data_IF_487240303673
#
_entry.id   IF_487240303673
#
_cell.length_a   1.000
_cell.length_b   1.000
_cell.length_c   1.000
_cell.angle_alpha   90.00
_cell.angle_beta   90.00
_cell.angle_gamma   90.00
#
_symmetry.space_group_name_H-M   'P 1'
#
loop_
_entity.id
_entity.type
_entity.pdbx_description
1 polymer ?
#
# COMPACT_ATOMS: atom_id res chain seq x y z
N UNK A 1 8.67 -83.45 29.35
CA UNK A 1 9.35 -84.72 28.84
C UNK A 1 10.33 -83.78 27.12
N UNK A 2 10.71 -83.46 27.30
CA UNK A 2 12.39 -84.08 26.92
C UNK A 2 12.52 -84.75 25.17
N UNK A 3 13.29 -83.89 24.72
CA UNK A 3 14.34 -85.13 23.85
C UNK A 3 14.38 -84.09 22.08
N UNK A 4 15.21 -83.53 21.78
CA UNK A 4 16.39 -83.65 20.77
C UNK A 4 15.95 -84.08 19.52
N UNK A 5 16.71 -83.08 18.78
CA UNK A 5 17.12 -82.69 18.01
C UNK A 5 17.54 -84.47 17.00
N UNK A 6 17.92 -84.37 15.72
CA UNK A 6 18.98 -84.04 15.34
C UNK A 6 18.99 -83.97 13.14
N UNK A 7 19.72 -83.63 13.25
CA UNK A 7 20.62 -83.23 11.43
C UNK A 7 19.68 -83.60 10.64
N UNK A 8 19.76 -82.33 9.28
CA UNK A 8 21.17 -82.35 8.47
C UNK A 8 20.57 -83.10 7.21
N UNK A 9 21.19 -82.53 6.08
CA UNK A 9 21.48 -81.76 5.10
C UNK A 9 21.27 -81.41 3.64
N UNK A 10 21.42 -79.89 2.91
CA UNK A 10 21.45 -79.97 1.98
C UNK A 10 21.18 -80.33 0.60
N UNK A 11 20.35 -79.95 -0.25
CA UNK A 11 21.05 -78.97 -1.34
C UNK A 11 20.10 -78.73 -2.54
N UNK A 12 20.21 -77.52 -2.03
CA UNK A 12 19.99 -75.96 -3.44
C UNK A 12 19.85 -77.27 -4.68
N UNK A 13 18.95 -76.74 -5.44
CA UNK A 13 19.04 -76.20 -6.84
C UNK A 13 17.63 -75.44 -7.13
N UNK A 14 17.51 -74.87 -7.99
CA UNK A 14 15.89 -74.36 -9.30
C UNK A 14 15.52 -73.74 -8.43
N UNK A 15 16.16 -72.36 -8.49
CA UNK A 15 15.79 -70.44 -8.62
C UNK A 15 15.47 -70.96 -9.86
N UNK A 16 14.74 -70.83 -10.41
CA UNK A 16 14.29 -70.66 -12.02
C UNK A 16 12.17 -70.57 -12.09
N UNK A 17 11.70 -70.06 -11.79
CA UNK A 17 9.95 -70.40 -11.91
C UNK A 17 9.41 -68.94 -11.65
N UNK A 18 9.73 -68.06 -11.12
CA UNK A 18 8.91 -66.93 -10.35
C UNK A 18 9.22 -65.51 -10.35
N UNK A 19 9.61 -65.48 -12.15
CA UNK A 19 9.87 -63.41 -12.85
C UNK A 19 8.82 -63.96 -14.18
N UNK A 20 8.04 -64.29 -14.04
CA UNK A 20 6.82 -63.71 -15.09
C UNK A 20 5.94 -63.30 -14.83
N UNK A 21 5.58 -63.37 -13.77
CA UNK A 21 4.09 -62.79 -13.24
C UNK A 21 3.94 -61.64 -12.51
N UNK A 22 4.89 -60.38 -12.49
CA UNK A 22 5.39 -59.47 -11.51
C UNK A 22 5.42 -58.68 -13.06
N UNK A 23 5.79 -58.75 -14.54
CA UNK A 23 5.93 -57.59 -15.47
C UNK A 23 4.28 -57.25 -15.76
N UNK A 24 3.60 -58.22 -15.56
CA UNK A 24 2.32 -57.48 -16.60
C UNK A 24 1.40 -56.30 -16.28
N UNK A 25 1.70 -55.56 -14.75
CA UNK A 25 0.42 -54.71 -14.24
C UNK A 25 1.68 -53.19 -14.27
N UNK A 26 2.90 -53.40 -15.21
CA UNK A 26 3.32 -52.06 -15.22
C UNK A 26 3.11 -51.46 -16.66
N UNK A 27 2.74 -52.50 -17.89
CA UNK A 27 2.27 -52.09 -19.38
C UNK A 27 1.48 -51.37 -19.63
N UNK A 28 -0.03 -51.06 -18.50
CA UNK A 28 -1.16 -50.31 -18.48
C UNK A 28 -0.91 -48.88 -18.45
N UNK A 29 0.08 -48.65 -17.89
CA UNK A 29 0.39 -47.10 -17.28
C UNK A 29 1.39 -46.17 -18.32
N UNK A 30 1.90 -47.06 -19.08
CA UNK A 30 3.00 -46.33 -20.43
C UNK A 30 2.12 -45.89 -21.68
N UNK A 31 0.97 -45.96 -22.09
CA UNK A 31 0.11 -45.17 -23.14
C UNK A 31 -0.90 -44.75 -23.05
N UNK A 32 -0.24 -43.62 -21.83
CA UNK A 32 -1.24 -42.31 -21.38
C UNK A 32 -0.17 -41.49 -22.35
N UNK A 33 0.30 -41.18 -23.21
CA UNK A 33 0.93 -39.89 -23.43
C UNK A 33 0.37 -38.64 -23.20
N UNK A 34 1.28 -37.93 -22.51
CA UNK A 34 0.94 -36.51 -22.03
C UNK A 34 -0.16 -36.14 -22.97
N UNK A 35 -1.31 -35.62 -22.83
CA UNK A 35 -2.27 -34.90 -23.39
C UNK A 35 -1.54 -33.79 -23.93
N UNK A 36 -1.98 -33.37 -25.33
CA UNK A 36 -0.75 -32.30 -26.20
C UNK A 36 -1.65 -30.88 -25.22
N UNK A 37 -0.27 -30.01 -24.42
CA UNK A 37 -0.68 -28.93 -23.52
C UNK A 37 -0.64 -27.90 -25.15
N UNK A 38 -1.95 -27.70 -25.02
CA UNK A 38 -1.86 -26.51 -25.76
C UNK A 38 -0.72 -25.14 -26.09
N UNK A 39 0.13 -25.05 -26.93
CA UNK A 39 1.01 -24.25 -26.38
C UNK A 39 -0.08 -22.90 -25.92
N UNK A 40 0.39 -22.00 -25.04
CA UNK A 40 -0.19 -20.51 -25.15
C UNK A 40 -1.03 -19.96 -26.04
N UNK A 41 -1.61 -19.24 -26.53
CA UNK A 41 -1.92 -17.88 -27.70
C UNK A 41 -0.30 -17.16 -27.50
N UNK A 42 -0.20 -16.80 -28.38
CA UNK A 42 1.12 -15.75 -28.17
C UNK A 42 0.34 -14.60 -27.34
N UNK A 43 1.17 -13.84 -26.02
CA UNK A 43 0.53 -12.83 -26.02
C UNK A 43 0.05 -11.64 -26.62
N UNK A 44 -1.17 -10.95 -26.15
CA UNK A 44 -1.10 -9.83 -26.95
C UNK A 44 -0.03 -9.10 -27.53
N UNK A 45 -0.52 -8.08 -28.47
CA UNK A 45 0.70 -7.30 -28.57
C UNK A 45 0.43 -5.85 -27.58
N UNK A 46 -0.49 -5.68 -27.16
CA UNK A 46 -0.75 -4.58 -26.10
C UNK A 46 -1.67 -5.51 -24.95
N UNK A 47 -1.42 -5.02 -23.73
CA UNK A 47 -1.70 -5.74 -22.78
C UNK A 47 -3.18 -5.39 -22.35
N UNK A 48 -4.27 -6.25 -21.81
CA UNK A 48 -5.37 -5.80 -21.21
C UNK A 48 -5.61 -5.28 -20.77
N UNK A 49 -6.81 -4.86 -19.83
CA UNK A 49 -6.97 -4.32 -18.94
C UNK A 49 -7.03 -5.46 -17.45
N UNK A 50 -6.21 -5.09 -16.69
CA UNK A 50 -6.05 -6.06 -15.42
C UNK A 50 -7.19 -6.72 -14.95
N UNK A 51 -8.65 -6.29 -15.47
CA UNK A 51 -9.67 -5.88 -14.14
C UNK A 51 -10.97 -5.92 -15.55
N UNK A 52 -11.69 -6.38 -15.67
CA UNK A 52 -12.93 -5.75 -15.90
C UNK A 52 -13.62 -4.94 -14.90
N UNK A 53 -14.74 -3.94 -15.49
CA UNK A 53 -15.53 -3.04 -14.31
C UNK A 53 -16.30 -3.96 -13.33
N UNK A 54 -16.94 -5.01 -14.00
CA UNK A 54 -17.51 -6.31 -12.72
C UNK A 54 -16.34 -6.76 -11.97
N UNK A 55 -15.22 -7.04 -12.03
CA UNK A 55 -14.01 -7.69 -11.74
C UNK A 55 -13.92 -6.25 -10.12
N UNK A 56 -13.19 -5.14 -10.98
CA UNK A 56 -13.20 -4.11 -9.80
C UNK A 56 -14.54 -4.26 -8.72
N UNK A 57 -15.58 -3.92 -9.27
CA UNK A 57 -16.52 -4.07 -8.37
C UNK A 57 -16.62 -5.35 -7.02
N UNK A 58 -16.36 -6.47 -7.74
CA UNK A 58 -16.05 -7.90 -6.50
C UNK A 58 -14.87 -7.25 -5.82
N UNK A 59 -14.36 -6.36 -6.18
CA UNK A 59 -12.94 -6.08 -5.31
C UNK A 59 -12.96 -5.48 -4.31
N UNK A 60 -14.06 -4.82 -4.66
CA UNK A 60 -14.48 -3.26 -3.42
C UNK A 60 -15.21 -4.03 -2.74
N UNK A 61 -16.60 -4.46 -3.23
CA UNK A 61 -17.37 -5.14 -2.41
C UNK A 61 -16.81 -6.20 -1.61
N UNK A 62 -15.45 -7.02 -1.77
CA UNK A 62 -14.52 -7.78 -0.41
C UNK A 62 -14.20 -6.54 0.33
N UNK A 63 -13.78 -5.56 0.20
CA UNK A 63 -12.71 -4.83 0.49
C UNK A 63 -13.69 -4.26 1.81
N UNK A 64 -15.07 -3.88 0.62
CA UNK A 64 -16.02 -2.89 2.07
C UNK A 64 -16.38 -3.58 3.41
N UNK A 65 -16.87 -4.87 2.62
CA UNK A 65 -17.36 -6.35 3.74
C UNK A 65 -16.21 -6.23 4.76
N UNK A 66 -14.61 -6.46 4.21
CA UNK A 66 -13.49 -6.27 5.26
C UNK A 66 -13.78 -5.48 6.51
N UNK A 67 -13.43 -4.13 5.79
CA UNK A 67 -13.62 -2.97 6.42
C UNK A 67 -14.58 -2.92 7.72
N UNK A 68 -15.94 -2.52 7.19
CA UNK A 68 -17.01 -3.09 7.79
C UNK A 68 -16.55 -4.22 9.30
N UNK A 69 -16.54 -5.23 9.01
CA UNK A 69 -16.43 -5.72 10.06
C UNK A 69 -15.43 -5.66 10.70
N UNK A 70 -14.12 -5.31 10.38
CA UNK A 70 -13.10 -5.09 11.09
C UNK A 70 -13.29 -3.66 12.04
N UNK A 71 -13.55 -2.26 11.08
CA UNK A 71 -13.73 -1.41 12.13
C UNK A 71 -14.96 -1.51 13.04
N UNK A 72 -16.43 -2.26 12.92
CA UNK A 72 -16.96 -2.66 13.77
C UNK A 72 -16.44 -3.52 14.88
N UNK A 73 -15.05 -4.07 15.00
CA UNK A 73 -14.80 -4.87 15.77
C UNK A 73 -13.73 -3.62 16.64
N UNK A 74 -13.18 -2.80 15.87
CA UNK A 74 -11.37 -1.95 15.68
C UNK A 74 -10.79 -3.16 15.93
N UNK A 75 -10.93 -4.31 15.18
CA UNK A 75 -9.81 -5.46 15.05
C UNK A 75 -8.92 -5.42 13.42
N UNK A 76 -7.81 -5.15 14.52
CA UNK A 76 -6.58 -4.85 12.88
C UNK A 76 -6.57 -6.33 12.36
N UNK A 77 -6.16 -7.71 12.89
CA UNK A 77 -5.72 -8.18 12.36
C UNK A 77 -7.12 -8.95 11.25
N UNK A 78 -8.46 -8.48 11.61
CA UNK A 78 -9.52 -8.72 10.88
C UNK A 78 -8.97 -8.31 8.81
N UNK A 79 -8.24 -7.64 9.24
CA UNK A 79 -8.29 -6.78 8.28
C UNK A 79 -7.25 -7.44 6.59
N UNK A 80 -6.25 -8.33 7.27
CA UNK A 80 -5.66 -8.78 6.60
C UNK A 80 -5.10 -9.52 5.26
N UNK A 81 -7.06 -10.05 5.25
CA UNK A 81 -7.51 -10.27 3.88
C UNK A 81 -7.43 -9.27 2.69
N UNK A 82 -7.67 -8.17 3.27
CA UNK A 82 -7.88 -6.77 1.92
C UNK A 82 -7.27 -5.79 2.53
N UNK A 83 -6.37 -5.82 3.36
CA UNK A 83 -5.82 -4.48 3.61
C UNK A 83 -4.16 -4.63 4.47
N UNK A 84 -3.19 -4.20 2.94
CA UNK A 84 -1.51 -4.28 3.81
C UNK A 84 -1.10 -3.40 3.88
N UNK A 85 0.49 -3.01 4.35
CA UNK A 85 1.51 -2.00 4.16
C UNK A 85 0.98 -1.16 4.58
N UNK A 86 1.15 0.48 3.89
CA UNK A 86 0.76 1.42 5.03
C UNK A 86 -0.64 2.04 5.26
N UNK A 87 -1.89 1.27 4.40
CA UNK A 87 -3.14 1.12 5.17
C UNK A 87 -3.33 0.26 5.86
N UNK A 88 -2.93 -0.59 6.55
CA UNK A 88 -2.94 -1.52 7.53
C UNK A 88 -2.47 -0.65 8.64
N UNK A 89 -1.03 -0.14 8.57
CA UNK A 89 -0.62 0.43 9.88
C UNK A 89 -1.80 1.81 9.66
N UNK A 90 -2.04 2.88 9.10
CA UNK A 90 -2.99 3.64 9.02
C UNK A 90 -4.14 3.21 9.72
N UNK A 91 -4.73 2.29 9.73
CA UNK A 91 -6.28 2.00 9.79
C UNK A 91 -5.96 1.29 11.64
N UNK A 92 -4.68 0.63 11.65
CA UNK A 92 -4.62 0.36 13.06
C UNK A 92 -4.29 0.93 14.14
N UNK A 93 -3.61 2.76 13.42
CA UNK A 93 -3.40 3.32 14.79
C UNK A 93 -4.93 4.14 14.67
N UNK A 94 -5.81 4.27 13.57
CA UNK A 94 -7.27 4.88 13.52
C UNK A 94 -7.75 4.14 14.63
N UNK A 95 -7.73 2.07 14.94
CA UNK A 95 -8.61 1.51 16.13
C UNK A 95 -7.87 2.17 17.45
N UNK A 96 -6.77 2.43 17.27
CA UNK A 96 -6.00 2.57 18.46
C UNK A 96 -6.80 3.99 18.81
N UNK A 97 -6.65 4.81 18.09
CA UNK A 97 -6.90 6.54 18.56
C UNK A 97 -9.17 6.26 18.67
N UNK A 98 -9.38 5.61 17.98
CA UNK A 98 -11.38 5.31 18.30
C UNK A 98 -11.09 4.91 19.82
N UNK A 99 -10.28 3.71 20.37
CA UNK A 99 -10.40 3.41 21.30
C UNK A 99 -9.89 4.06 22.53
N UNK A 100 -8.86 5.15 22.48
CA UNK A 100 -8.48 5.78 23.41
C UNK A 100 -9.11 6.74 23.32
N UNK A 101 -10.19 7.42 22.41
CA UNK A 101 -11.12 8.51 22.50
C UNK A 101 -12.14 7.97 22.74
N UNK A 102 -12.57 6.79 23.01
CA UNK A 102 -13.88 6.38 23.37
C UNK A 102 -15.03 6.56 22.61
N UNK A 103 -14.72 6.28 20.95
CA UNK A 103 -15.02 6.24 19.93
C UNK A 103 -15.20 7.96 19.44
N UNK A 104 -14.90 8.90 20.17
CA UNK A 104 -14.88 10.47 19.53
C UNK A 104 -14.26 10.54 18.66
N UNK A 105 -13.19 9.74 18.08
CA UNK A 105 -12.40 9.89 16.98
C UNK A 105 -12.41 8.72 15.97
N UNK A 106 -13.47 8.41 15.49
CA UNK A 106 -13.52 7.27 14.74
C UNK A 106 -12.82 6.46 13.78
N UNK A 107 -12.75 5.57 13.61
CA UNK A 107 -11.75 5.79 11.74
C UNK A 107 -12.43 6.11 10.68
N UNK A 108 -11.52 6.43 9.69
CA UNK A 108 -11.43 7.34 8.28
C UNK A 108 -12.49 6.89 7.65
N UNK A 109 -13.79 7.03 7.47
CA UNK A 109 -14.57 6.43 7.00
C UNK A 109 -14.08 6.53 5.31
N UNK A 110 -14.17 5.27 4.46
CA UNK A 110 -13.90 4.85 3.33
C UNK A 110 -14.68 4.30 2.42
N UNK A 111 -15.59 5.04 1.45
CA UNK A 111 -16.15 3.97 0.82
C UNK A 111 -15.67 3.17 -0.32
N UNK A 112 -16.49 1.80 -0.23
CA UNK A 112 -15.92 0.66 -1.09
C UNK A 112 -16.90 0.95 -2.48
N UNK A 113 -17.20 2.07 -3.21
CA UNK A 113 -18.03 1.93 -4.42
C UNK A 113 -17.07 3.00 -5.14
N UNK A 114 -16.91 3.06 -5.94
CA UNK A 114 -16.08 3.28 -7.59
C UNK A 114 -17.11 4.61 -8.06
N UNK A 115 -16.53 5.45 -7.79
CA UNK A 115 -17.14 7.11 -8.75
C UNK A 115 -16.37 6.84 -10.20
N UNK A 116 -15.47 6.27 -10.57
CA UNK A 116 -14.16 5.90 -11.24
C UNK A 116 -13.11 5.16 -11.33
N UNK A 117 -12.41 4.28 -12.07
CA UNK A 117 -11.45 3.43 -11.42
C UNK A 117 -10.54 3.56 -12.55
N UNK A 118 -9.04 4.00 -12.77
CA UNK A 118 -7.91 3.94 -13.22
C UNK A 118 -7.56 1.83 -12.74
N UNK A 119 -7.55 1.20 -13.99
CA UNK A 119 -6.87 0.06 -14.28
C UNK A 119 -5.92 -0.05 -15.09
N UNK A 120 -4.77 -1.04 -14.70
CA UNK A 120 -3.39 -1.13 -15.19
C UNK A 120 -3.66 -1.67 -16.56
N UNK A 121 -3.40 -1.29 -17.31
CA UNK A 121 -3.15 -2.23 -18.82
C UNK A 121 -1.83 -2.76 -18.96
N UNK A 122 -1.84 -4.22 -17.88
CA UNK A 122 -0.62 -4.98 -17.92
C UNK A 122 -0.70 -6.35 -17.79
N UNK A 123 0.07 -7.09 -18.38
CA UNK A 123 0.25 -8.81 -17.94
C UNK A 123 0.83 -8.94 -16.73
N UNK A 124 2.10 -7.67 -16.75
CA UNK A 124 3.01 -8.32 -15.14
C UNK A 124 2.36 -7.67 -14.04
N UNK A 125 3.55 -7.98 -13.00
CA UNK A 125 3.16 -7.74 -11.24
C UNK A 125 4.58 -7.04 -10.59
N UNK A 126 4.12 -6.69 -9.72
CA UNK A 126 2.57 -6.09 -9.15
C UNK A 126 1.68 -5.08 -10.17
N UNK A 127 0.54 -4.94 -9.75
CA UNK A 127 -0.64 -4.33 -10.26
C UNK A 127 -1.41 -3.81 -9.26
N UNK A 128 -1.28 -2.24 -9.95
CA UNK A 128 -2.47 -1.37 -9.38
C UNK A 128 -3.36 -0.52 -9.63
N UNK A 129 -4.30 -0.73 -9.11
CA UNK A 129 -5.49 -0.11 -9.61
C UNK A 129 -5.60 1.33 -8.79
N UNK A 130 -6.37 2.17 -9.38
CA UNK A 130 -6.69 3.26 -8.50
C UNK A 130 -8.25 3.80 -8.68
N UNK A 131 -9.07 3.78 -7.47
CA UNK A 131 -10.35 3.81 -7.16
C UNK A 131 -10.50 5.10 -6.32
N UNK A 132 -10.98 6.39 -7.66
CA UNK A 132 -11.69 7.50 -7.20
C UNK A 132 -12.94 7.07 -6.51
N UNK A 133 -13.61 7.03 -4.68
CA UNK A 133 -14.65 6.52 -4.58
C UNK A 133 -15.74 7.47 -4.73
N UNK A 134 -16.76 7.11 -4.53
CA UNK A 134 -18.14 7.85 -4.30
C UNK A 134 -18.18 8.87 -3.15
N UNK A 135 -18.27 9.95 -2.84
CA UNK A 135 -18.47 10.97 -1.69
C UNK A 135 -19.25 10.26 -0.71
N UNK A 136 -18.04 10.30 0.88
CA UNK A 136 -18.36 9.46 1.65
C UNK A 136 -20.14 10.12 2.36
N UNK A 137 -21.11 9.26 2.82
CA UNK A 137 -21.97 10.19 3.53
C UNK A 137 -21.98 10.89 4.83
N UNK A 138 -20.71 11.47 5.06
CA UNK A 138 -20.59 12.64 6.11
C UNK A 138 -19.67 13.83 4.49
N UNK A 139 -19.89 13.90 3.82
CA UNK A 139 -19.72 14.71 2.67
C UNK A 139 -18.13 15.29 2.82
N UNK A 140 -17.64 14.54 3.25
CA UNK A 140 -15.84 14.21 3.40
C UNK A 140 -15.95 14.62 1.67
N UNK A 141 -14.37 15.10 1.40
CA UNK A 141 -13.83 14.81 0.23
C UNK A 141 -13.93 13.10 -0.36
N UNK A 142 -14.08 13.22 -1.73
CA UNK A 142 -13.73 11.82 -2.19
C UNK A 142 -12.26 11.01 -1.83
N UNK A 143 -12.08 9.60 -1.67
CA UNK A 143 -10.94 9.13 -1.92
C UNK A 143 -10.65 8.32 -3.00
N UNK A 144 -9.11 8.55 -2.86
CA UNK A 144 -8.35 7.88 -3.95
C UNK A 144 -8.08 6.30 -3.33
N UNK A 145 -8.42 5.06 -3.27
CA UNK A 145 -7.80 3.96 -3.03
C UNK A 145 -6.87 3.50 -4.16
N UNK A 146 -5.89 2.84 -3.19
CA UNK A 146 -4.86 2.30 -3.82
C UNK A 146 -4.95 0.81 -3.60
N UNK A 147 -5.16 0.05 -4.56
CA UNK A 147 -5.98 -1.46 -4.41
C UNK A 147 -4.40 -1.89 -5.39
N UNK A 148 -3.63 -2.95 -4.46
CA UNK A 148 -2.63 -3.49 -5.53
C UNK A 148 -3.37 -4.97 -5.29
N UNK A 149 -2.54 -6.05 -6.44
CA UNK A 149 -2.17 -7.45 -6.39
C UNK A 149 -0.40 -7.39 -6.88
N UNK A 150 0.31 -8.26 -5.80
CA UNK A 150 1.43 -8.61 -5.65
C UNK A 150 2.06 -9.46 -6.48
N UNK A 151 0.96 -10.58 -6.62
CA UNK A 151 1.24 -12.15 -7.82
C UNK A 151 -0.30 -12.37 -8.17
N UNK A 152 -0.07 -13.12 -9.47
CA UNK A 152 -1.55 -13.50 -9.88
C UNK A 152 -2.96 -14.31 -9.18
N UNK A 153 -2.21 -14.79 -8.20
CA UNK A 153 -3.30 -15.92 -7.31
C UNK A 153 -3.65 -14.77 -6.14
N UNK A 154 -2.93 -13.52 -6.19
CA UNK A 154 -2.82 -13.14 -4.71
C UNK A 154 -4.19 -12.18 -4.60
N UNK A 155 -5.29 -11.99 -3.74
CA UNK A 155 -6.24 -11.23 -3.90
C UNK A 155 -5.67 -9.67 -4.10
N UNK A 156 -6.18 -8.84 -4.17
CA UNK A 156 -6.60 -7.44 -4.17
C UNK A 156 -6.57 -6.38 -3.16
N UNK A 157 -5.58 -5.99 -2.42
CA UNK A 157 -5.80 -6.10 -1.29
C UNK A 157 -5.54 -4.00 -1.59
N UNK A 158 -6.15 -2.98 -0.31
CA UNK A 158 -5.73 -1.48 -0.26
C UNK A 158 -4.29 -1.26 0.24
N UNK A 159 -3.40 -1.09 -0.03
CA UNK A 159 -2.15 -0.71 0.45
C UNK A 159 -1.90 0.91 0.70
N UNK A 160 -2.82 1.74 0.18
CA UNK A 160 -3.11 2.91 0.63
C UNK A 160 -4.41 3.47 0.06
N UNK A 161 -4.42 4.92 1.24
CA UNK A 161 -5.97 5.74 1.18
C UNK A 161 -5.62 7.24 0.88
N UNK A 162 -6.11 8.15 0.33
CA UNK A 162 -5.94 9.34 0.03
C UNK A 162 -7.12 9.94 0.09
N UNK A 163 -7.52 11.42 0.84
CA UNK A 163 -8.57 12.10 0.80
C UNK A 163 -7.97 12.98 -0.83
N UNK A 164 -9.06 13.19 -1.87
CA UNK A 164 -8.57 14.21 -3.04
C UNK A 164 -8.31 15.86 -1.61
N UNK A 165 -7.95 16.40 -2.27
CA UNK A 165 -7.85 17.96 -2.06
C UNK A 165 -9.03 18.64 -2.45
N UNK A 166 -9.22 19.93 -1.63
CA UNK A 166 -10.68 20.77 -2.40
C UNK A 166 -10.29 21.15 -3.74
N UNK A 167 -11.04 21.48 -4.83
CA UNK A 167 -10.97 21.93 -6.21
C UNK A 167 -10.33 20.77 -7.01
N UNK A 168 -9.41 19.82 -6.63
CA UNK A 168 -8.66 18.64 -7.54
C UNK A 168 -9.66 18.58 -8.60
N UNK A 169 -8.85 18.73 -9.68
CA UNK A 169 -9.96 18.00 -10.98
C UNK A 169 -8.89 16.76 -11.32
N UNK A 170 -9.57 15.92 -11.45
CA UNK A 170 -8.72 14.14 -11.72
C UNK A 170 -8.50 15.00 -13.55
N UNK A 171 -7.53 14.34 -13.48
CA UNK A 171 -6.98 14.23 -15.04
C UNK A 171 -7.82 12.99 -15.38
N UNK A 172 -8.06 13.15 -17.48
CA UNK A 172 -8.61 12.37 -18.15
C UNK A 172 -7.74 11.08 -18.10
N UNK A 173 -8.47 9.73 -17.85
CA UNK A 173 -7.47 8.20 -17.43
C UNK A 173 -8.47 7.69 -18.76
N UNK A 174 -7.65 6.78 -19.31
CA UNK A 174 -8.22 5.58 -20.15
C UNK A 174 -9.75 4.82 -19.88
N UNK A 175 -10.59 4.69 -20.55
CA UNK A 175 -12.21 3.86 -19.85
C UNK A 175 -11.25 2.52 -19.14
N UNK A 176 -11.99 2.07 -18.35
CA UNK A 176 -11.47 1.02 -17.32
C UNK A 176 -11.72 -0.07 -17.18
N UNK A 177 -12.54 -0.67 -18.80
CA UNK A 177 -12.47 -1.56 -19.55
C UNK A 177 -11.03 -1.66 -20.50
N UNK A 178 -10.58 -0.74 -20.91
CA UNK A 178 -9.47 -0.67 -21.81
C UNK A 178 -7.91 -0.61 -20.89
N UNK A 179 -7.81 0.04 -19.96
CA UNK A 179 -6.97 0.18 -18.68
C UNK A 179 -6.12 1.32 -19.20
N UNK A 180 -5.16 1.91 -18.15
CA UNK A 180 -4.06 2.94 -18.53
C UNK A 180 -3.05 2.41 -18.61
N UNK A 181 -1.79 2.60 -19.27
CA UNK A 181 -0.58 2.11 -19.70
C UNK A 181 -0.07 2.11 -17.98
N UNK A 182 1.04 1.30 -17.51
CA UNK A 182 1.79 1.39 -16.17
C UNK A 182 3.01 1.49 -16.59
N UNK A 183 3.97 2.54 -16.23
CA UNK A 183 4.72 3.33 -16.62
C UNK A 183 5.96 2.80 -15.55
N UNK A 184 6.84 2.81 -16.40
CA UNK A 184 8.11 2.47 -15.52
C UNK A 184 8.82 3.62 -14.68
N UNK A 185 9.64 3.29 -13.71
CA UNK A 185 9.83 4.10 -12.99
C UNK A 185 11.16 4.86 -13.65
N UNK A 186 11.66 5.01 -14.29
CA UNK A 186 12.31 5.73 -14.86
C UNK A 186 12.09 6.38 -16.27
N UNK A 187 10.85 6.43 -16.86
CA UNK A 187 10.22 6.85 -18.13
C UNK A 187 10.19 8.08 -17.90
N UNK A 188 10.74 8.97 -19.03
CA UNK A 188 11.22 9.99 -19.52
C UNK A 188 10.42 10.88 -20.43
N UNK A 189 9.35 10.41 -20.68
CA UNK A 189 7.96 10.64 -21.21
C UNK A 189 7.01 11.78 -20.33
N UNK A 190 7.68 12.11 -19.40
CA UNK A 190 7.03 12.59 -18.34
C UNK A 190 8.07 13.91 -18.17
N UNK A 191 7.38 15.22 -17.22
CA UNK A 191 8.05 16.54 -17.09
C UNK A 191 9.02 16.06 -15.62
N UNK A 192 8.54 14.81 -14.98
CA UNK A 192 9.54 14.37 -13.37
C UNK A 192 9.30 12.77 -13.96
N UNK A 193 10.41 12.09 -13.74
CA UNK A 193 10.24 10.46 -14.25
C UNK A 193 9.45 9.86 -12.58
N UNK A 194 8.72 8.95 -12.81
CA UNK A 194 7.89 8.49 -11.82
C UNK A 194 8.56 8.19 -10.27
N UNK A 195 10.16 7.93 -10.43
CA UNK A 195 11.05 7.57 -9.19
C UNK A 195 11.52 8.27 -8.47
N UNK A 196 11.14 9.97 -9.02
CA UNK A 196 12.28 11.10 -8.83
C UNK A 196 10.69 11.91 -8.28
N UNK A 197 9.50 11.69 -7.76
CA UNK A 197 8.49 12.54 -7.77
C UNK A 197 8.45 12.53 -6.34
N UNK A 198 8.58 11.89 -5.69
CA UNK A 198 8.52 11.22 -4.02
C UNK A 198 9.89 11.95 -3.25
N UNK A 199 10.87 11.37 -3.75
CA UNK A 199 11.59 12.65 -3.28
C UNK A 199 12.33 14.11 -3.65
N UNK A 200 11.94 14.52 -4.60
CA UNK A 200 11.70 16.00 -5.10
C UNK A 200 10.51 16.50 -3.98
N UNK A 201 9.30 15.78 -3.90
CA UNK A 201 8.44 16.43 -3.11
C UNK A 201 8.72 16.48 -1.82
N UNK A 202 9.36 15.24 -0.72
CA UNK A 202 10.12 15.55 0.19
C UNK A 202 10.99 16.20 0.63
N UNK A 203 12.43 16.75 -0.69
CA UNK A 203 12.76 17.90 -0.29
C UNK A 203 12.10 18.83 -0.37
N UNK A 204 11.41 18.92 -0.87
CA UNK A 204 10.22 20.43 -0.96
C UNK A 204 9.38 20.27 0.36
N UNK A 205 9.05 19.63 1.26
CA UNK A 205 8.68 19.38 2.28
C UNK A 205 9.09 19.83 3.60
N UNK A 206 10.61 19.02 3.19
CA UNK A 206 11.76 19.59 4.33
C UNK A 206 12.13 20.86 4.10
N UNK A 207 12.49 21.43 2.90
CA UNK A 207 13.02 22.84 2.47
C UNK A 207 12.11 24.14 2.70
N UNK A 208 10.83 23.44 2.35
CA UNK A 208 9.83 24.70 1.72
C UNK A 208 10.30 25.53 0.68
N UNK A 209 10.35 26.93 0.65
CA UNK A 209 10.92 27.62 -0.62
C UNK A 209 12.35 28.04 -0.69
N UNK A 210 13.43 27.06 0.36
CA UNK A 210 14.57 27.33 0.21
C UNK A 210 14.52 25.53 -0.83
N UNK A 211 13.71 24.61 -1.12
CA UNK A 211 13.65 23.84 -2.40
C UNK A 211 14.21 24.29 -3.56
N UNK A 212 15.05 23.34 -4.11
CA UNK A 212 15.25 23.90 -5.77
C UNK A 212 13.97 22.87 -6.74
N UNK A 213 13.25 22.11 -6.20
CA UNK A 213 11.92 22.03 -6.62
C UNK A 213 10.76 22.64 -6.13
N UNK A 214 10.74 23.70 -5.50
CA UNK A 214 9.68 24.86 -5.54
C UNK A 214 8.80 25.01 -6.55
N UNK A 215 9.41 25.44 -7.57
CA UNK A 215 8.80 25.53 -8.65
C UNK A 215 8.12 24.37 -9.92
N UNK A 216 8.58 23.10 -9.41
CA UNK A 216 8.39 22.25 -9.82
C UNK A 216 7.07 21.83 -9.96
N UNK A 217 6.04 21.87 -8.43
CA UNK A 217 4.99 21.63 -7.41
C UNK A 217 4.46 22.58 -7.79
N UNK A 218 2.99 22.60 -7.85
CA UNK A 218 1.69 23.46 -7.60
C UNK A 218 1.78 23.50 -6.07
N UNK A 219 1.13 24.83 -5.85
CA UNK A 219 0.76 24.78 -3.94
C UNK A 219 -0.26 23.99 -3.91
N UNK A 220 -0.29 23.24 -3.19
CA UNK A 220 -1.48 22.63 -2.76
C UNK A 220 -1.54 22.67 -1.10
N UNK A 221 -3.12 22.79 -0.91
CA UNK A 221 -3.29 22.52 0.63
C UNK A 221 -2.74 21.37 1.76
N UNK A 222 -2.23 20.59 1.00
CA UNK A 222 -1.32 19.63 2.31
C UNK A 222 0.06 19.95 2.23
N UNK A 223 0.79 20.75 1.42
CA UNK A 223 2.02 21.45 1.67
C UNK A 223 1.20 22.23 2.97
N UNK A 224 0.65 22.94 2.84
CA UNK A 224 0.28 23.88 3.62
C UNK A 224 -0.13 23.51 4.62
N UNK A 225 -1.11 22.37 4.77
CA UNK A 225 -0.91 21.54 6.57
C UNK A 225 0.10 20.86 6.72
N UNK A 226 0.99 20.56 6.02
CA UNK A 226 2.23 20.38 6.78
C UNK A 226 3.23 21.22 7.48
N UNK A 227 3.14 22.83 6.87
CA UNK A 227 3.61 23.73 7.19
C UNK A 227 3.32 24.79 8.52
N UNK A 228 1.82 24.16 8.46
CA UNK A 228 1.14 24.56 9.91
C UNK A 228 1.11 23.90 11.36
N UNK A 229 1.47 22.30 10.80
CA UNK A 229 1.87 21.07 11.43
C UNK A 229 3.54 21.21 12.30
N UNK A 230 4.48 22.28 11.16
CA UNK A 230 5.92 22.51 11.51
C UNK A 230 5.65 23.61 12.40
N UNK A 231 5.14 24.06 12.07
CA UNK A 231 4.79 25.31 12.91
C UNK A 231 4.20 25.55 14.13
N UNK A 232 3.03 24.85 14.34
CA UNK A 232 2.88 24.30 15.67
C UNK A 232 3.45 23.80 16.49
N UNK A 233 4.44 22.39 16.14
CA UNK A 233 5.54 21.94 16.69
C UNK A 233 6.27 22.82 17.32
N UNK A 234 6.77 23.84 15.96
CA UNK A 234 7.84 24.56 16.79
C UNK A 234 7.58 25.52 18.03
N UNK A 235 6.38 25.98 17.73
CA UNK A 235 5.83 27.19 18.94
C UNK A 235 5.49 26.48 20.02
N UNK A 236 4.91 24.93 20.04
CA UNK A 236 4.06 24.59 21.14
C UNK A 236 5.99 24.10 22.19
N UNK A 237 7.02 23.68 21.49
CA UNK A 237 8.14 23.14 22.29
C UNK A 237 8.64 24.78 22.84
N UNK A 238 8.70 26.04 22.16
CA UNK A 238 9.16 27.22 22.35
C UNK A 238 10.70 27.44 22.34
N UNK A 239 10.96 27.72 23.65
CA UNK A 239 12.56 27.77 24.25
C UNK A 239 12.86 26.87 25.12
N UNK A 240 12.25 25.41 25.53
CA UNK A 240 12.42 24.56 26.30
C UNK A 240 13.02 23.50 25.48
N UNK A 241 13.38 24.00 23.89
CA UNK A 241 13.85 22.88 22.73
C UNK A 241 13.50 23.33 21.14
N UNK A 242 14.06 22.09 20.73
CA UNK A 242 13.31 22.54 19.43
C UNK A 242 12.34 21.19 18.81
N UNK A 243 11.94 21.38 17.62
CA UNK A 243 11.67 20.35 16.54
C UNK A 243 11.80 20.91 15.36
N UNK A 244 11.75 18.90 14.69
CA UNK A 244 12.48 19.24 13.52
C UNK A 244 11.66 17.65 12.89
N UNK A 245 11.10 17.92 11.42
CA UNK A 245 10.98 16.63 10.56
C UNK A 245 11.61 16.27 9.41
N UNK A 246 11.29 14.69 9.32
CA UNK A 246 11.65 14.18 8.25
C UNK A 246 11.21 13.59 6.97
N UNK A 247 11.15 13.42 5.70
CA UNK A 247 10.05 13.23 4.99
C UNK A 247 10.93 12.15 4.28
N UNK A 248 10.62 10.99 4.44
CA UNK A 248 11.66 9.61 3.73
C UNK A 248 10.48 8.80 2.42
N UNK A 249 10.43 8.69 1.40
CA UNK A 249 10.14 8.08 0.34
C UNK A 249 10.14 6.78 1.05
N UNK A 250 9.19 5.55 0.53
CA UNK A 250 9.58 4.51 0.15
C UNK A 250 10.06 3.61 -0.73
N UNK A 251 10.11 4.38 -2.19
CA UNK A 251 10.44 4.24 -3.14
C UNK A 251 9.59 2.87 -3.75
N UNK A 252 8.64 2.81 -3.82
CA UNK A 252 7.15 1.84 -3.79
C UNK A 252 6.05 2.43 -4.65
N UNK A 253 6.38 3.55 -5.41
CA UNK A 253 5.58 4.21 -6.37
C UNK A 253 4.77 3.36 -7.50
N UNK A 254 3.53 4.19 -7.71
CA UNK A 254 3.04 3.61 -9.21
C UNK A 254 2.60 4.16 -9.80
N UNK A 255 2.96 4.61 -11.68
CA UNK A 255 2.94 5.58 -12.01
C UNK A 255 1.71 4.61 -13.61
N UNK A 256 0.64 5.28 -13.32
CA UNK A 256 -0.77 5.00 -14.30
C UNK A 256 -0.88 6.60 -15.71
N UNK A 257 -0.66 5.80 -17.04
CA UNK A 257 -0.76 6.76 -17.72
C UNK A 257 -2.33 7.58 -17.86
N UNK A 258 -2.04 8.71 -18.03
CA UNK A 258 -3.24 10.07 -18.49
C UNK A 258 -3.62 9.91 -20.17
N UNK A 259 -4.50 10.28 -20.65
CA UNK A 259 -4.99 10.28 -21.64
C UNK A 259 -4.18 11.48 -22.91
N UNK A 260 -3.80 12.64 -21.87
CA UNK A 260 -3.13 13.72 -22.35
C UNK A 260 -1.89 13.64 -22.22
N UNK A 261 -1.20 12.52 -22.08
CA UNK A 261 0.44 12.06 -22.28
C UNK A 261 1.02 12.19 -20.80
N UNK A 262 0.28 12.74 -19.84
CA UNK A 262 1.09 12.54 -18.36
C UNK A 262 0.82 11.27 -17.69
N UNK A 263 0.81 11.38 -15.79
CA UNK A 263 0.62 10.63 -15.44
C UNK A 263 0.20 10.44 -14.18
N UNK A 264 -0.92 9.44 -13.54
CA UNK A 264 -0.83 9.62 -12.04
C UNK A 264 -0.03 8.70 -11.34
N UNK A 265 0.85 9.42 -10.48
CA UNK A 265 1.75 8.83 -9.84
C UNK A 265 1.36 8.74 -8.48
N UNK A 266 1.42 7.84 -7.62
CA UNK A 266 1.08 7.37 -5.79
C UNK A 266 2.15 7.01 -5.49
N UNK A 267 2.54 7.23 -4.70
CA UNK A 267 3.86 6.19 -3.38
C UNK A 267 3.32 6.77 -1.77
N UNK A 268 3.95 6.49 -1.12
CA UNK A 268 4.13 6.60 0.37
C UNK A 268 5.40 7.47 1.12
N UNK A 269 4.67 8.41 2.12
CA UNK A 269 6.08 8.87 2.60
C UNK A 269 6.00 8.64 4.05
N UNK A 270 6.97 8.28 4.71
CA UNK A 270 6.94 8.21 6.79
C UNK A 270 7.79 9.83 6.65
N UNK A 271 7.15 10.15 7.65
CA UNK A 271 7.42 11.43 8.03
C UNK A 271 7.42 11.14 9.87
N UNK A 272 8.62 11.60 10.20
CA UNK A 272 8.58 11.57 11.54
C UNK A 272 9.35 13.25 12.18
N UNK A 273 8.38 13.59 13.04
CA UNK A 273 8.46 14.97 13.91
C UNK A 273 8.87 14.29 15.02
N UNK A 274 10.30 15.04 15.05
CA UNK A 274 10.68 14.64 16.37
C UNK A 274 10.91 16.38 17.39
N UNK A 275 10.17 16.03 18.37
CA UNK A 275 10.64 17.51 19.81
C UNK A 275 12.03 16.81 20.54
N UNK A 276 12.46 17.52 20.62
CA UNK A 276 13.95 17.95 21.39
C UNK A 276 13.80 19.07 22.64
N UNK A 277 13.38 18.06 24.06
CA UNK A 277 13.54 19.32 24.88
C UNK A 277 14.78 19.15 25.20
N UNK A 278 15.62 20.50 25.61
CA UNK A 278 16.90 20.44 26.00
C UNK A 278 16.59 21.67 27.39
N UNK A 279 15.91 21.81 27.88
CA UNK A 279 15.34 23.37 29.16
C UNK A 279 15.59 22.10 29.97
N UNK A 280 16.34 22.00 31.16
CA UNK A 280 16.63 21.72 32.22
C UNK A 280 15.39 21.66 33.39
N UNK A 281 15.20 20.15 33.26
CA UNK A 281 13.64 20.13 34.21
C UNK A 281 12.75 20.24 33.84
N UNK A 282 12.49 20.64 32.23
CA UNK A 282 11.74 20.51 31.12
C UNK A 282 10.46 19.10 31.24
N UNK A 283 9.39 19.30 31.44
CA UNK A 283 9.10 17.94 30.65
C UNK A 283 7.25 18.45 30.03
N UNK A 284 6.90 17.87 29.12
CA UNK A 284 5.99 17.76 28.27
C UNK A 284 4.84 17.24 28.71
N UNK A 285 3.67 17.22 29.22
CA UNK A 285 2.60 16.54 28.97
C UNK A 285 1.94 16.04 27.72
N UNK A 286 2.00 14.53 27.46
CA UNK A 286 1.10 14.22 26.76
C UNK A 286 -0.31 13.79 26.78
N UNK A 287 -1.24 15.03 26.74
CA UNK A 287 -2.49 15.38 27.31
C UNK A 287 -3.15 14.51 26.32
N UNK A 288 -3.34 14.55 25.08
CA UNK A 288 -4.14 13.75 23.63
C UNK A 288 -4.38 12.41 23.93
N UNK A 289 -5.37 11.50 24.38
CA UNK A 289 -4.99 10.61 24.78
C UNK A 289 -4.65 9.51 23.86
N UNK A 290 -4.85 9.80 22.45
CA UNK A 290 -4.56 8.89 21.14
C UNK A 290 -2.97 8.76 21.49
N UNK A 291 -2.24 10.08 21.64
CA UNK A 291 -0.94 10.11 22.17
C UNK A 291 -0.43 9.63 22.73
N UNK A 292 -0.91 9.53 23.86
CA UNK A 292 -0.85 8.62 25.46
C UNK A 292 -0.79 7.27 24.75
N UNK A 293 -1.75 6.73 24.58
CA UNK A 293 -1.88 5.13 24.27
C UNK A 293 -0.90 4.67 22.97
N UNK A 294 -0.50 5.81 22.21
CA UNK A 294 0.28 4.95 21.00
C UNK A 294 2.01 5.20 20.72
N UNK A 295 1.70 6.25 21.97
CA UNK A 295 2.98 6.38 22.72
C UNK A 295 3.89 5.43 23.49
N UNK A 296 2.78 4.99 24.90
CA UNK A 296 2.47 4.24 25.81
C UNK A 296 3.40 5.29 27.44
N UNK A 297 3.29 6.73 27.04
CA UNK A 297 3.51 7.75 27.77
C UNK A 297 2.47 9.08 27.84
N UNK A 298 2.76 9.44 29.57
CA UNK A 298 1.79 10.78 29.80
C UNK A 298 2.90 11.64 29.77
N UNK A 299 3.97 11.57 29.38
CA UNK A 299 4.87 12.92 29.82
C UNK A 299 6.25 12.49 28.64
N UNK A 300 6.67 13.46 28.03
CA UNK A 300 8.12 13.40 27.60
C UNK A 300 9.52 14.33 28.47
N UNK A 301 10.37 14.39 28.60
CA UNK A 301 11.67 14.49 29.45
C UNK A 301 12.65 14.84 28.76
N UNK A 302 13.13 14.46 27.41
CA UNK A 302 13.89 14.32 26.29
C UNK A 302 13.58 14.56 24.83
N UNK A 303 12.35 14.28 24.56
CA UNK A 303 12.13 13.42 23.45
C UNK A 303 10.67 13.05 22.80
N UNK A 304 10.01 13.61 22.24
CA UNK A 304 8.47 13.03 22.19
C UNK A 304 8.68 12.86 20.36
N UNK A 305 8.85 11.82 20.00
CA UNK A 305 8.78 11.26 18.15
C UNK A 305 7.45 10.76 17.79
N UNK A 306 7.06 11.73 16.76
CA UNK A 306 5.87 10.97 16.22
C UNK A 306 6.25 10.70 14.80
N UNK A 307 5.79 9.57 14.24
CA UNK A 307 5.69 8.95 13.17
C UNK A 307 4.19 8.80 12.54
N UNK A 308 4.26 9.35 11.10
CA UNK A 308 3.12 9.28 10.45
C UNK A 308 3.55 8.72 8.86
N UNK A 309 2.60 8.14 8.70
CA UNK A 309 2.21 7.20 7.47
C UNK A 309 1.54 7.88 6.46
N UNK A 310 1.80 8.64 5.29
CA UNK A 310 1.67 9.44 4.11
C UNK A 310 1.16 9.02 3.17
N UNK A 311 0.12 8.74 2.06
CA UNK A 311 0.00 8.43 1.21
C UNK A 311 -0.11 9.46 0.04
N UNK A 312 0.55 9.86 -0.55
CA UNK A 312 0.46 11.23 -1.65
C UNK A 312 0.08 10.78 -3.14
N UNK A 313 -0.51 11.07 -4.05
CA UNK A 313 -1.03 10.94 -5.42
C UNK A 313 -1.00 12.39 -5.81
N UNK A 314 -0.25 11.68 -7.09
CA UNK A 314 0.20 13.51 -7.87
C UNK A 314 -0.44 13.27 -9.47
N UNK A 315 -0.47 14.38 -10.16
CA UNK A 315 -0.46 14.62 -11.75
C UNK A 315 0.53 15.06 -11.88
N UNK A 316 1.36 13.81 -12.76
CA UNK A 316 2.76 14.26 -13.58
C UNK A 316 2.45 14.88 -15.13
N UNK A 317 2.46 16.38 -15.50
CA UNK A 317 2.48 16.05 -16.99
C UNK A 317 3.41 15.44 -17.86
N UNK A 318 2.88 15.58 -19.00
CA UNK A 318 4.16 15.12 -20.02
C UNK A 318 5.46 16.13 -20.22
N UNK A 319 6.58 15.12 -20.84
CA UNK A 319 7.33 16.08 -20.81
C UNK A 319 7.50 17.09 -21.85
N UNK A 320 8.02 17.98 -21.30
CA UNK A 320 8.10 19.33 -22.66
C UNK A 320 6.67 20.43 -22.03
N UNK A 321 5.88 20.12 -21.15
CA UNK A 321 5.08 20.92 -20.23
C UNK A 321 5.43 22.05 -19.93
N UNK A 322 5.09 23.00 -19.46
CA UNK A 322 5.50 24.41 -18.46
C UNK A 322 4.43 23.81 -17.34
N UNK A 323 3.64 22.97 -17.49
CA UNK A 323 2.38 22.92 -16.48
C UNK A 323 3.37 22.22 -14.55
N UNK A 324 3.16 22.29 -13.94
CA UNK A 324 3.70 22.28 -12.65
C UNK A 324 3.03 20.42 -12.10
N UNK A 325 3.99 19.87 -12.04
CA UNK A 325 3.03 18.64 -10.89
C UNK A 325 2.29 19.56 -10.05
N UNK A 326 0.78 18.37 -9.95
CA UNK A 326 -0.37 18.65 -8.86
C UNK A 326 -0.23 17.56 -7.65
N UNK A 327 -0.25 18.13 -6.60
CA UNK A 327 -0.65 16.84 -5.96
C UNK A 327 -2.76 16.62 -5.61
N UNK A 328 -2.99 15.81 -6.00
CA UNK A 328 -4.63 15.84 -6.25
C UNK A 328 -5.01 14.82 -5.16
N UNK A 329 -4.31 14.33 -4.38
CA UNK A 329 -4.58 13.76 -2.64
C UNK A 329 -3.52 13.01 -1.82
N UNK A 330 -3.72 13.26 -0.98
CA UNK A 330 -3.13 13.57 0.59
C UNK A 330 -3.43 12.67 2.13
N UNK A 331 -2.94 11.67 2.36
CA UNK A 331 -3.21 11.78 3.92
C UNK A 331 -2.24 11.47 4.55
N UNK A 332 -2.16 11.54 5.81
CA UNK A 332 -1.26 11.54 6.48
C UNK A 332 -1.64 11.21 8.43
N UNK A 333 -1.45 9.92 8.53
CA UNK A 333 -1.92 9.15 9.75
C UNK A 333 -0.61 9.09 10.70
N UNK A 334 -0.68 9.67 11.91
CA UNK A 334 0.35 9.03 12.87
C UNK A 334 0.30 7.65 13.16
N UNK A 335 1.13 6.66 12.99
CA UNK A 335 1.21 5.08 13.05
C UNK A 335 2.40 5.13 14.34
N UNK A 336 2.83 5.45 14.26
CA UNK A 336 3.95 5.73 15.93
C UNK A 336 3.86 6.54 16.45
N UNK A 337 4.36 6.77 18.08
CA UNK A 337 5.25 7.60 18.42
C UNK A 337 5.90 7.15 19.83
N UNK A 338 6.84 7.95 20.15
CA UNK A 338 7.90 7.42 21.32
C UNK A 338 8.48 8.38 22.62
N UNK A 339 8.06 8.57 23.35
CA UNK A 339 8.39 9.59 24.47
C UNK A 339 9.68 8.87 25.28
N UNK A 340 10.47 9.97 25.69
CA UNK A 340 12.07 10.11 26.68
C UNK A 340 11.85 10.92 27.41
#
# INVERSE_FOLDING_TARGET
MSRLRTTSSRRVTRLRGAALAAAALVGLAACAGSPPQPDPPPPPAIAPAALTVAQSDRVLDSLGDVLAAADGALDAAALAPRVEGPALAMRSAEYVRSTATAGAKPPTVLPAVALTSVVPQTTQWPRTQLVVTEQPEDLQAPRILVLRQDEPRAPYRMWGWARLLPGTQMPPTAPADEGSEVLEPDDDSLSVAPQDVLPQFADLLAKGDGSMYKETFAESAYQTEIEDLRTQASAGIGTAGSAASTYTPSGDESALRTVDGGAIVVGDLTVVSTITISAAGATIPITDPFYAAISGATSATHSFVRTYTSIVTFYVPPAGSDAPLQVLAAELVLTAASAT
#
